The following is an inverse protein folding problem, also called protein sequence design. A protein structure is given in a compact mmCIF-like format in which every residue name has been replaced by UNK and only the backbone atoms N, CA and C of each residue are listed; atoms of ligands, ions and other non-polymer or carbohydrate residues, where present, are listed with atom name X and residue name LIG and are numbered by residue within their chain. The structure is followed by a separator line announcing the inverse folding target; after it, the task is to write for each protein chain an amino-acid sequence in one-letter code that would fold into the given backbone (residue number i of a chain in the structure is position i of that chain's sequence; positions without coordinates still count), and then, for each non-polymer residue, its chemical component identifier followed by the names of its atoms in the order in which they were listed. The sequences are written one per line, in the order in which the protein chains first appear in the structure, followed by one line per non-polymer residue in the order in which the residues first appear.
data_IF_830890565840
#
_entry.id   IF_830890565840
#
_cell.length_a   1.000
_cell.length_b   1.000
_cell.length_c   1.000
_cell.angle_alpha   90.00
_cell.angle_beta   90.00
_cell.angle_gamma   90.00
#
_symmetry.space_group_name_H-M   'P 1'
#
loop_
_entity.id
_entity.type
_entity.pdbx_description
1 polymer ?
#
# COMPACT_ATOMS: atom_id res chain seq x y z
N UNK A 1 15.56 -47.24 5.24
CA UNK A 1 14.73 -46.29 5.27
C UNK A 1 15.20 -45.21 5.17
N UNK A 2 14.67 -44.75 4.06
CA UNK A 2 14.91 -43.16 3.95
C UNK A 2 14.54 -41.95 4.29
N UNK A 3 14.95 -41.18 5.50
CA UNK A 3 14.00 -40.08 6.16
C UNK A 3 14.20 -38.63 5.95
N UNK A 4 15.49 -38.31 5.12
CA UNK A 4 15.41 -36.54 4.43
C UNK A 4 15.38 -37.22 3.18
N UNK A 5 14.62 -35.60 2.76
CA UNK A 5 13.95 -35.64 1.16
C UNK A 5 15.14 -34.07 1.22
N UNK A 6 15.82 -34.12 0.44
CA UNK A 6 17.43 -33.12 0.56
C UNK A 6 16.08 -32.34 -1.36
N UNK A 7 15.91 -31.23 -1.00
CA UNK A 7 15.31 -30.42 -1.66
C UNK A 7 17.20 -29.59 -2.70
N UNK A 8 16.92 -29.72 -3.67
CA UNK A 8 17.89 -29.22 -4.32
C UNK A 8 17.05 -27.99 -5.20
N UNK A 9 17.71 -26.48 -5.69
CA UNK A 9 16.81 -25.60 -6.34
C UNK A 9 17.95 -25.57 -7.78
N UNK A 10 17.79 -24.81 -8.39
CA UNK A 10 18.76 -24.48 -9.91
C UNK A 10 18.14 -23.23 -10.03
N UNK A 11 18.85 -21.91 -10.21
CA UNK A 11 18.49 -20.81 -10.60
C UNK A 11 19.12 -20.69 -12.11
N UNK A 12 18.26 -20.32 -13.06
CA UNK A 12 18.07 -20.06 -14.50
C UNK A 12 17.38 -18.64 -14.79
N UNK A 13 18.20 -17.64 -15.59
CA UNK A 13 17.79 -16.87 -16.01
C UNK A 13 17.05 -17.20 -17.20
N UNK A 14 15.80 -16.56 -17.56
CA UNK A 14 15.33 -16.78 -18.80
C UNK A 14 14.82 -15.35 -19.65
N UNK A 15 15.36 -14.99 -20.95
CA UNK A 15 14.94 -13.82 -21.35
C UNK A 15 13.32 -13.95 -22.22
N UNK A 16 12.43 -13.46 -21.80
CA UNK A 16 11.05 -13.44 -22.35
C UNK A 16 10.98 -12.52 -23.15
N UNK A 17 10.43 -13.01 -24.37
CA UNK A 17 10.15 -11.23 -25.39
C UNK A 17 9.09 -10.79 -25.14
N UNK A 18 8.01 -11.56 -23.84
CA UNK A 18 7.16 -10.55 -23.32
C UNK A 18 6.57 -10.86 -22.10
N UNK A 19 6.80 -10.47 -20.76
CA UNK A 19 6.19 -10.54 -19.44
C UNK A 19 4.90 -9.88 -19.13
N UNK A 20 4.06 -11.17 -18.19
CA UNK A 20 2.99 -10.04 -17.42
C UNK A 20 3.52 -8.74 -16.45
N UNK A 21 3.25 -7.71 -16.92
CA UNK A 21 3.49 -6.75 -16.21
C UNK A 21 2.55 -6.94 -14.59
N UNK A 22 3.20 -6.70 -13.46
CA UNK A 22 2.41 -6.67 -12.47
C UNK A 22 1.42 -6.30 -11.90
N UNK A 23 0.57 -6.38 -10.62
CA UNK A 23 0.00 -5.29 -10.17
C UNK A 23 1.08 -4.39 -9.26
N UNK A 24 0.30 -2.66 -9.60
CA UNK A 24 1.32 -1.63 -9.17
C UNK A 24 0.42 -0.86 -7.89
N UNK A 25 0.31 -1.02 -6.45
CA UNK A 25 -0.31 -0.72 -5.22
C UNK A 25 0.48 0.78 -4.81
N UNK A 26 0.02 1.31 -4.71
CA UNK A 26 0.59 2.62 -3.89
C UNK A 26 -0.37 3.14 -3.45
N UNK A 27 0.40 3.57 -1.70
CA UNK A 27 -0.53 4.19 -0.75
C UNK A 27 0.36 5.34 -0.41
N UNK A 28 -0.16 6.40 -0.15
CA UNK A 28 0.71 7.22 0.95
C UNK A 28 0.74 6.46 2.15
N UNK A 29 2.07 7.02 2.67
CA UNK A 29 2.05 6.74 4.24
C UNK A 29 1.27 7.72 5.48
N UNK A 30 1.05 8.81 5.11
CA UNK A 30 -0.25 9.20 5.75
C UNK A 30 -1.35 8.96 5.16
N UNK A 31 -1.77 7.81 6.40
CA UNK A 31 -3.13 7.43 6.71
C UNK A 31 -4.52 8.10 6.18
N UNK A 32 -4.00 9.69 6.84
CA UNK A 32 -5.33 10.28 7.07
C UNK A 32 -5.02 12.39 6.72
N UNK A 33 -5.75 13.01 6.19
CA UNK A 33 -5.49 13.79 5.79
C UNK A 33 -4.99 14.64 7.43
N UNK A 34 -4.01 15.84 7.52
CA UNK A 34 -3.97 16.56 8.24
C UNK A 34 -5.31 17.22 9.15
N UNK A 35 -5.76 16.38 9.98
CA UNK A 35 -7.25 17.31 10.36
C UNK A 35 -7.62 17.03 11.65
N UNK A 36 -6.90 17.32 12.59
CA UNK A 36 -7.46 17.41 13.95
C UNK A 36 -6.35 16.20 14.72
N UNK A 37 -5.17 16.19 14.41
CA UNK A 37 -4.31 15.04 15.18
C UNK A 37 -3.02 16.29 15.70
N UNK A 38 -3.18 17.02 16.64
CA UNK A 38 -2.91 17.96 17.49
C UNK A 38 -1.20 17.81 17.63
N UNK A 39 -0.71 16.68 17.99
CA UNK A 39 0.47 16.28 18.04
C UNK A 39 1.06 14.76 17.78
N UNK A 40 0.74 14.00 17.33
CA UNK A 40 1.14 12.65 16.73
C UNK A 40 1.65 13.40 15.05
N UNK A 41 2.99 13.00 14.39
CA UNK A 41 3.13 12.72 12.98
C UNK A 41 2.74 11.32 12.58
N UNK A 42 1.80 11.75 11.69
CA UNK A 42 0.94 10.67 10.46
C UNK A 42 2.06 9.41 10.28
N UNK A 43 2.87 9.60 9.67
CA UNK A 43 4.38 9.12 9.27
C UNK A 43 4.64 7.73 10.51
N UNK A 44 4.87 8.60 11.56
CA UNK A 44 5.47 7.80 12.83
C UNK A 44 4.26 6.33 12.88
N UNK A 45 3.15 6.57 12.56
CA UNK A 45 1.80 5.69 12.84
C UNK A 45 1.65 4.66 11.66
N UNK A 46 2.40 4.47 10.44
CA UNK A 46 1.75 3.51 9.48
C UNK A 46 3.21 3.11 9.06
N UNK A 47 4.77 3.44 9.58
CA UNK A 47 5.59 2.68 9.77
C UNK A 47 6.59 2.23 10.76
N UNK A 48 5.95 3.13 11.79
CA UNK A 48 6.51 3.21 12.90
C UNK A 48 6.75 1.99 13.66
N UNK A 49 8.03 1.19 13.51
CA UNK A 49 8.55 0.04 14.49
C UNK A 49 8.00 0.50 15.81
N UNK A 50 7.09 -0.14 16.46
CA UNK A 50 7.13 0.80 17.91
C UNK A 50 7.46 0.89 19.17
N UNK A 51 9.01 -0.04 18.93
CA UNK A 51 10.25 -0.28 19.59
C UNK A 51 11.20 1.05 19.71
N UNK A 52 11.55 2.15 18.76
CA UNK A 52 11.78 3.27 19.27
C UNK A 52 10.88 4.53 19.80
N UNK A 53 9.67 5.36 19.43
CA UNK A 53 9.00 5.69 19.80
C UNK A 53 8.18 5.84 20.81
N UNK A 54 7.73 4.20 20.99
CA UNK A 54 7.30 4.40 22.40
C UNK A 54 8.40 4.34 23.67
N UNK A 55 9.74 3.68 23.21
CA UNK A 55 10.57 4.17 24.28
C UNK A 55 11.02 5.67 24.80
N UNK A 56 11.27 6.51 23.83
CA UNK A 56 10.90 7.74 23.50
C UNK A 56 10.60 9.00 24.00
N UNK A 57 9.28 8.59 23.77
CA UNK A 57 7.96 9.70 23.81
C UNK A 57 7.59 9.82 25.26
N UNK A 58 7.06 10.84 26.01
CA UNK A 58 6.68 10.96 26.79
C UNK A 58 5.32 9.93 27.09
N UNK A 59 4.82 9.36 28.62
CA UNK A 59 4.25 8.68 28.65
C UNK A 59 2.58 9.22 28.23
N UNK A 60 2.03 10.82 28.10
CA UNK A 60 1.40 11.38 27.86
C UNK A 60 0.98 11.27 26.03
N UNK A 61 2.37 11.81 25.47
CA UNK A 61 2.37 11.66 23.73
C UNK A 61 2.23 9.85 23.16
N UNK A 62 2.69 9.03 23.74
CA UNK A 62 2.35 7.98 24.02
C UNK A 62 0.58 7.30 24.19
N UNK A 63 -0.21 7.65 24.73
CA UNK A 63 -1.49 7.65 24.88
C UNK A 63 -2.16 8.45 24.36
N UNK A 64 -1.53 9.46 23.93
CA UNK A 64 -2.55 10.05 23.02
C UNK A 64 -2.48 9.19 21.55
N UNK A 65 -1.38 8.89 20.83
CA UNK A 65 -1.23 8.21 19.36
C UNK A 65 -2.08 7.17 19.68
N UNK A 66 -1.66 6.04 21.06
CA UNK A 66 -3.07 4.68 20.83
C UNK A 66 -4.13 5.39 20.65
N UNK A 67 -4.52 6.10 21.76
CA UNK A 67 -5.69 6.87 21.66
C UNK A 67 -6.49 7.21 19.96
N UNK A 68 -5.59 7.71 19.23
CA UNK A 68 -5.57 8.30 18.07
C UNK A 68 -5.94 7.00 17.04
N UNK A 69 -4.69 6.22 17.20
CA UNK A 69 -4.91 5.20 16.29
C UNK A 69 -5.92 3.67 16.92
N UNK A 70 -6.44 3.86 17.56
CA UNK A 70 -7.45 3.54 18.33
C UNK A 70 -8.90 3.20 17.95
N UNK A 71 -9.19 5.04 17.62
CA UNK A 71 -10.21 5.25 17.01
C UNK A 71 -9.89 5.12 15.50
N UNK A 72 -9.16 5.60 15.09
CA UNK A 72 -9.05 5.08 13.60
C UNK A 72 -9.11 3.88 13.40
N UNK A 73 -8.80 2.61 13.78
CA UNK A 73 -9.28 0.94 13.69
C UNK A 73 -11.27 1.25 13.75
N UNK A 74 -11.46 1.62 14.96
CA UNK A 74 -12.72 2.14 15.13
C UNK A 74 -13.72 2.19 14.55
N UNK A 75 -13.33 2.76 13.51
CA UNK A 75 -13.64 4.24 12.94
C UNK A 75 -14.40 2.91 11.37
N UNK A 76 -15.85 3.32 10.93
CA UNK A 76 -15.84 2.59 9.80
C UNK A 76 -15.51 3.02 8.46
N UNK A 77 -15.68 1.81 7.89
CA UNK A 77 -14.62 2.10 6.30
C UNK A 77 -15.03 3.59 5.49
N UNK A 78 -16.10 3.98 5.71
CA UNK A 78 -16.22 4.92 4.98
C UNK A 78 -15.87 6.60 5.55
N UNK A 79 -15.84 6.75 6.58
CA UNK A 79 -15.24 7.39 7.96
C UNK A 79 -13.96 7.08 7.84
N UNK A 80 -13.53 6.33 7.54
CA UNK A 80 -11.51 5.98 7.11
C UNK A 80 -11.46 6.83 5.71
N UNK A 81 -12.01 6.17 4.81
CA UNK A 81 -12.24 6.96 3.06
C UNK A 81 -11.94 8.68 2.97
N UNK A 82 -13.07 9.45 3.74
CA UNK A 82 -13.17 10.68 3.79
C UNK A 82 -12.19 11.18 4.36
N UNK A 83 -11.45 11.15 5.51
CA UNK A 83 -10.59 11.43 6.63
C UNK A 83 -9.10 11.18 5.34
N UNK A 84 -9.39 10.13 5.21
CA UNK A 84 -7.85 9.52 4.35
C UNK A 84 -8.02 10.09 2.85
N UNK A 85 -6.23 10.47 2.76
CA UNK A 85 -5.80 10.59 1.04
C UNK A 85 -6.52 10.53 -0.39
N UNK A 86 -7.24 11.17 -1.49
CA UNK A 86 -7.52 10.81 -1.79
C UNK A 86 -6.92 10.62 -3.19
N UNK A 87 -6.47 8.99 -4.08
CA UNK A 87 -5.71 8.60 -4.63
C UNK A 87 -5.49 9.27 -5.81
N UNK A 88 -6.70 9.93 -6.23
CA UNK A 88 -6.50 10.54 -7.76
C UNK A 88 -5.83 12.39 -7.48
N UNK A 89 -6.14 12.80 -6.12
CA UNK A 89 -4.71 13.85 -5.71
C UNK A 89 -3.28 13.82 -5.71
N UNK A 90 -2.97 12.62 -5.06
CA UNK A 90 -1.94 11.77 -5.35
C UNK A 90 -1.26 11.45 -6.60
N UNK A 91 -1.84 10.75 -7.29
CA UNK A 91 -1.53 10.38 -8.67
C UNK A 91 -1.66 11.37 -9.64
N UNK A 92 -1.06 12.37 -9.80
CA UNK A 92 -1.36 13.38 -11.19
C UNK A 92 -1.45 12.79 -12.39
N UNK A 93 -0.63 12.09 -12.86
CA UNK A 93 -0.57 11.69 -14.64
C UNK A 93 -0.31 10.10 -13.95
N UNK A 94 -0.80 9.28 -15.04
CA UNK A 94 -0.66 7.45 -15.18
C UNK A 94 -0.06 7.38 -16.44
N UNK A 95 0.74 6.68 -17.12
CA UNK A 95 1.85 6.31 -18.50
C UNK A 95 1.82 4.84 -18.21
N UNK A 96 1.61 4.29 -19.25
CA UNK A 96 1.96 2.82 -19.10
C UNK A 96 2.32 2.50 -20.87
N UNK A 97 3.81 2.17 -20.96
CA UNK A 97 4.14 1.91 -22.58
C UNK A 97 3.56 3.11 -23.39
N UNK A 98 4.10 4.73 -22.30
CA UNK A 98 3.81 5.83 -23.24
C UNK A 98 2.29 6.18 -23.08
N UNK A 99 1.09 5.77 -23.43
CA UNK A 99 -0.10 5.67 -23.28
C UNK A 99 -0.99 6.19 -21.85
N UNK A 100 -1.82 6.98 -21.80
CA UNK A 100 -2.41 7.06 -20.74
C UNK A 100 -3.21 5.81 -20.09
N UNK A 101 -2.97 5.64 -18.29
CA UNK A 101 -3.44 4.19 -18.34
C UNK A 101 -4.97 4.61 -18.10
N UNK A 102 -5.59 3.40 -18.94
CA UNK A 102 -7.22 3.25 -18.87
C UNK A 102 -7.62 2.94 -17.49
N UNK A 103 -8.99 3.79 -17.08
CA UNK A 103 -9.36 3.87 -16.09
C UNK A 103 -10.14 2.38 -15.24
N UNK A 104 -10.14 1.57 -15.97
CA UNK A 104 -10.84 0.47 -15.60
C UNK A 104 -9.52 -0.58 -14.99
N UNK A 105 -8.49 -0.18 -15.21
CA UNK A 105 -7.14 -1.09 -14.95
C UNK A 105 -6.23 -0.83 -13.76
N UNK A 106 -7.45 1.10 -12.93
CA UNK A 106 -7.05 1.94 -12.08
C UNK A 106 -8.22 0.96 -10.78
N UNK A 107 -7.93 0.64 -9.26
CA UNK A 107 -8.92 -0.07 -8.97
C UNK A 107 -8.02 0.82 -7.50
N UNK A 108 -9.03 1.93 -6.37
CA UNK A 108 -9.30 1.61 -5.24
C UNK A 108 -9.10 1.15 -4.38
N UNK A 109 -8.70 1.16 -3.29
CA UNK A 109 -9.09 -0.04 -1.89
C UNK A 109 -8.48 0.85 -0.95
N UNK A 110 -8.85 0.38 0.42
CA UNK A 110 -8.42 1.17 1.79
C UNK A 110 -7.31 -0.04 2.45
N UNK A 111 -6.26 0.33 2.89
CA UNK A 111 -5.78 -0.21 3.89
C UNK A 111 -5.48 0.22 5.47
N UNK A 112 -5.37 -0.58 6.16
CA UNK A 112 -5.70 -0.23 7.63
C UNK A 112 -4.57 0.98 8.22
N UNK A 113 -3.38 0.38 7.52
CA UNK A 113 -2.11 0.94 7.87
C UNK A 113 -1.66 2.18 7.15
N UNK A 114 -2.31 2.47 6.11
CA UNK A 114 -1.62 3.15 4.88
C UNK A 114 -2.78 4.03 4.21
N UNK A 115 -3.92 4.04 4.60
CA UNK A 115 -5.28 4.60 4.30
C UNK A 115 -5.77 4.29 2.79
N UNK A 116 -5.96 5.22 2.43
CA UNK A 116 -6.70 4.83 0.29
C UNK A 116 -5.10 4.77 -0.16
N UNK A 117 -5.47 3.90 -0.95
CA UNK A 117 -4.53 3.48 -2.03
C UNK A 117 -5.12 3.83 -3.16
N UNK A 118 -4.04 3.34 -4.41
CA UNK A 118 -4.23 3.00 -5.34
C UNK A 118 -3.78 1.38 -6.12
N UNK A 119 -4.33 0.61 -7.09
CA UNK A 119 -3.65 0.01 -7.53
C UNK A 119 -3.96 -0.02 -9.11
N UNK A 120 -3.17 -0.12 -9.89
CA UNK A 120 -2.80 -0.48 -11.18
C UNK A 120 -3.07 -1.69 -11.51
N UNK A 121 -3.54 -2.11 -12.57
CA UNK A 121 -3.34 -3.39 -13.59
C UNK A 121 -3.58 -4.64 -12.42
N UNK A 122 -4.73 -4.33 -11.61
CA UNK A 122 -5.14 -5.57 -10.58
C UNK A 122 -5.87 -6.59 -11.43
N UNK A 123 -5.39 -8.01 -11.07
CA UNK A 123 -5.75 -8.94 -11.89
C UNK A 123 -7.26 -9.36 -11.35
N UNK A 124 -8.08 -9.62 -12.33
CA UNK A 124 -9.38 -10.02 -11.65
C UNK A 124 -9.71 -11.35 -12.82
N UNK A 125 -11.01 -11.80 -12.38
CA UNK A 125 -11.25 -13.07 -13.17
C UNK A 125 -11.77 -12.85 -14.76
N UNK A 126 -12.00 -11.62 -14.70
CA UNK A 126 -12.51 -10.96 -16.42
C UNK A 126 -11.36 -10.01 -16.74
N UNK A 127 -10.50 -9.84 -16.48
CA UNK A 127 -9.02 -8.98 -17.05
C UNK A 127 -8.09 -9.58 -16.48
N UNK A 128 -7.26 -10.08 -18.10
CA UNK A 128 -5.70 -10.55 -17.37
C UNK A 128 -4.68 -9.25 -17.57
N UNK A 129 -3.44 -9.62 -16.95
CA UNK A 129 -2.38 -8.58 -17.17
C UNK A 129 -1.60 -7.83 -18.12
N UNK A 130 -1.79 -6.98 -18.65
CA UNK A 130 -1.06 -5.91 -19.66
C UNK A 130 0.19 -6.60 -19.18
N UNK A 131 1.27 -6.66 -20.67
CA UNK A 131 1.77 -7.32 -20.81
C UNK A 131 2.82 -6.09 -21.28
N UNK A 132 4.61 -6.20 -20.67
CA UNK A 132 5.27 -5.57 -21.38
C UNK A 132 6.43 -6.09 -22.32
N UNK A 133 6.52 -6.25 -23.36
CA UNK A 133 7.33 -6.54 -24.39
C UNK A 133 8.83 -5.46 -24.99
N UNK A 134 9.85 -6.77 -24.70
CA UNK A 134 11.26 -5.68 -25.51
C UNK A 134 10.56 -5.71 -27.32
N UNK A 135 10.80 -4.09 -26.83
CA UNK A 135 10.77 -3.47 -28.17
C UNK A 135 11.79 -3.63 -29.12
#
# INVERSE_FOLDING_TARGET
MYFFYPIVFTLEEEHLKSLEFPAVSICNFNRMKKFGLSSGTPLLLSEGSSSFYCNTANDSERNEIKDSLQQYYEMDEDWRWRKGHKPSRFTQKCLFRGRICPQNRITYFQNLCYGNCITFNKRNKEMEALTVSDV
#
